data_IF_338591629674
#
_entry.id   IF_338591629674
#
_cell.length_a   1.000
_cell.length_b   1.000
_cell.length_c   1.000
_cell.angle_alpha   90.00
_cell.angle_beta   90.00
_cell.angle_gamma   90.00
#
_symmetry.space_group_name_H-M   'P 1'
#
loop_
_entity.id
_entity.type
_entity.pdbx_description
1 polymer ?
#
# COMPACT_ATOMS: atom_id res chain seq x y z
N UNK A 1 -4.60 18.05 -2.35
CA UNK A 1 -4.01 17.07 -3.21
C UNK A 1 -2.86 16.80 -2.37
N UNK A 2 -2.83 15.42 -1.73
CA UNK A 2 -1.73 15.32 -0.80
C UNK A 2 -0.16 15.10 -1.91
N UNK A 3 0.88 15.89 -1.48
CA UNK A 3 2.00 15.29 -1.91
C UNK A 3 2.47 14.46 -0.66
N UNK A 4 3.08 13.27 -1.34
CA UNK A 4 4.07 12.16 -1.46
C UNK A 4 5.34 13.11 -1.07
N UNK A 5 5.98 13.11 0.62
CA UNK A 5 7.60 13.94 0.91
C UNK A 5 8.54 12.92 -0.08
N UNK A 6 9.24 13.65 -1.01
CA UNK A 6 10.26 12.74 -1.61
C UNK A 6 9.50 13.11 -3.22
N UNK A 7 8.66 12.94 -3.57
CA UNK A 7 8.27 12.63 -4.70
C UNK A 7 7.67 13.85 -5.38
N UNK A 8 7.99 15.72 -5.05
CA UNK A 8 7.56 16.19 -5.46
C UNK A 8 8.03 16.59 -6.91
N UNK A 9 8.42 15.93 -7.76
CA UNK A 9 8.85 15.64 -9.60
C UNK A 9 7.68 14.76 -10.15
N UNK A 10 6.96 13.94 -9.42
CA UNK A 10 5.68 13.48 -10.71
C UNK A 10 4.72 14.44 -11.02
N UNK A 11 4.85 14.07 -12.41
CA UNK A 11 3.49 14.93 -12.66
C UNK A 11 1.94 14.30 -12.62
N UNK A 12 1.35 15.03 -11.98
CA UNK A 12 -0.03 14.45 -11.95
C UNK A 12 -0.90 14.48 -13.11
N UNK A 13 -0.56 15.10 -14.53
CA UNK A 13 -0.98 14.90 -15.69
C UNK A 13 -0.85 13.69 -16.25
N UNK A 14 0.34 12.99 -15.85
CA UNK A 14 0.54 11.23 -15.93
C UNK A 14 -0.19 10.32 -15.44
N UNK A 15 -0.06 9.06 -15.79
CA UNK A 15 -0.65 8.15 -15.07
C UNK A 15 0.69 7.89 -14.44
N UNK A 16 0.15 7.28 -12.82
CA UNK A 16 0.52 6.83 -11.69
C UNK A 16 -0.25 6.34 -11.22
N UNK A 17 0.33 4.55 -10.69
CA UNK A 17 0.02 4.05 -10.08
C UNK A 17 0.92 3.45 -8.98
N UNK A 18 1.19 3.95 -7.82
CA UNK A 18 2.30 3.87 -6.66
C UNK A 18 2.10 3.00 -5.60
N UNK A 19 2.71 1.87 -5.21
CA UNK A 19 2.64 1.29 -3.76
C UNK A 19 3.77 0.36 -4.18
N UNK A 20 3.50 -0.70 -3.31
CA UNK A 20 4.28 -2.19 -3.01
C UNK A 20 3.78 -3.51 -3.13
N UNK A 21 3.75 -3.88 -4.37
CA UNK A 21 3.34 -5.55 -4.09
C UNK A 21 3.84 -6.67 -3.35
N UNK A 22 2.97 -7.35 -2.82
CA UNK A 22 3.33 -8.40 -1.52
C UNK A 22 3.90 -9.64 -2.11
N UNK A 23 3.64 -9.85 -3.77
CA UNK A 23 4.16 -11.08 -3.90
C UNK A 23 5.44 -11.22 -4.84
N UNK A 24 5.77 -12.49 -4.60
CA UNK A 24 7.41 -12.89 -4.79
C UNK A 24 7.31 -12.34 -6.85
N UNK A 25 6.33 -12.39 -8.24
CA UNK A 25 5.69 -12.86 -9.04
C UNK A 25 4.69 -12.03 -9.19
N UNK A 26 4.33 -11.43 -10.50
CA UNK A 26 2.58 -10.97 -11.21
C UNK A 26 2.25 -12.00 -11.06
N UNK A 27 0.66 -11.59 -10.32
CA UNK A 27 -0.14 -12.72 -10.78
C UNK A 27 -0.50 -12.96 -11.69
N UNK A 28 -1.11 -14.66 -12.20
CA UNK A 28 -1.37 -15.14 -13.33
C UNK A 28 -2.72 -15.20 -13.20
N UNK A 29 -3.55 -14.43 -14.15
CA UNK A 29 -5.09 -14.90 -14.00
C UNK A 29 -5.92 -15.46 -15.23
N UNK A 30 -6.31 -16.60 -15.55
CA UNK A 30 -6.84 -17.05 -16.67
C UNK A 30 -8.58 -15.95 -16.96
N UNK A 31 -8.20 -14.83 -17.66
CA UNK A 31 -9.34 -14.13 -18.15
C UNK A 31 -9.84 -15.11 -19.69
N UNK A 32 -10.81 -14.94 -19.37
CA UNK A 32 -11.23 -14.75 -21.17
C UNK A 32 -11.44 -13.84 -21.87
N UNK A 33 -10.44 -13.28 -22.92
CA UNK A 33 -10.38 -14.11 -23.85
C UNK A 33 -8.36 -14.80 -23.72
N UNK A 34 -8.01 -13.75 -23.01
CA UNK A 34 -6.32 -14.29 -22.72
C UNK A 34 -5.97 -14.07 -20.81
N UNK A 35 -4.81 -15.29 -20.93
CA UNK A 35 -3.97 -15.07 -19.46
C UNK A 35 -3.62 -13.48 -19.59
N UNK A 36 -4.50 -13.10 -18.00
CA UNK A 36 -3.40 -11.67 -17.59
C UNK A 36 -2.27 -12.14 -16.98
N UNK A 37 -1.15 -11.55 -16.88
CA UNK A 37 -0.18 -11.45 -16.11
C UNK A 37 -0.18 -9.95 -15.85
N UNK A 38 0.40 -9.98 -14.16
CA UNK A 38 0.29 -8.29 -13.97
C UNK A 38 0.66 -8.15 -12.26
N UNK A 39 1.04 -6.63 -12.32
CA UNK A 39 1.52 -6.78 -10.94
C UNK A 39 0.33 -5.80 -9.94
N UNK A 40 -0.22 -5.71 -9.03
CA UNK A 40 -0.78 -5.28 -7.97
C UNK A 40 -0.30 -4.36 -6.32
N UNK A 41 -0.10 -3.69 -6.31
CA UNK A 41 0.11 -3.04 -5.12
C UNK A 41 -0.92 -3.20 -3.92
N UNK A 42 -0.04 -3.80 -2.62
CA UNK A 42 -1.18 -4.42 -1.49
C UNK A 42 -1.60 -3.25 -0.65
N UNK A 43 -3.11 -3.58 -0.76
CA UNK A 43 -3.69 -2.92 -0.37
C UNK A 43 -3.63 -2.37 0.79
N UNK A 44 -2.89 -3.32 2.24
CA UNK A 44 -2.65 -3.48 3.56
C UNK A 44 -1.43 -2.51 3.80
N UNK A 45 -0.62 -2.30 2.45
CA UNK A 45 0.72 -1.28 2.85
C UNK A 45 -0.05 0.22 2.20
N UNK A 46 -1.00 0.31 1.48
CA UNK A 46 -2.16 1.29 0.63
C UNK A 46 -1.09 1.62 -0.57
N UNK A 47 -1.82 2.43 -1.72
CA UNK A 47 -1.09 2.89 -2.78
C UNK A 47 -1.40 4.32 -2.85
N UNK A 48 -1.08 4.88 -4.25
CA UNK A 48 -1.43 5.92 -4.43
C UNK A 48 -1.94 6.12 -5.85
N UNK A 49 -2.85 7.04 -6.52
CA UNK A 49 -3.49 6.70 -8.17
C UNK A 49 -3.59 8.27 -8.48
N UNK A 50 -2.59 8.50 -9.21
CA UNK A 50 -2.87 10.03 -9.87
C UNK A 50 -4.27 10.42 -10.51
N UNK A 51 -4.58 11.81 -10.61
CA UNK A 51 -5.54 12.65 -11.01
C UNK A 51 -6.03 11.89 -12.62
N UNK A 52 -4.81 11.81 -13.51
CA UNK A 52 -5.20 11.36 -14.96
C UNK A 52 -5.23 9.78 -14.64
N UNK A 53 -5.14 8.81 -14.12
CA UNK A 53 -5.44 7.55 -13.85
C UNK A 53 -6.90 7.40 -13.53
N UNK A 54 -7.20 7.69 -12.52
CA UNK A 54 -8.05 8.09 -12.00
C UNK A 54 -9.23 8.17 -12.60
N UNK A 55 -9.17 9.47 -13.85
CA UNK A 55 -9.63 9.94 -14.66
C UNK A 55 -10.13 8.41 -15.76
N UNK A 56 -8.85 7.96 -16.32
CA UNK A 56 -8.99 6.87 -17.23
C UNK A 56 -9.51 5.69 -16.46
N UNK A 57 -9.95 5.61 -15.23
CA UNK A 57 -10.38 4.09 -14.82
C UNK A 57 -11.70 4.53 -14.24
N UNK A 58 -12.34 5.81 -14.89
CA UNK A 58 -13.64 6.29 -14.42
C UNK A 58 -14.81 5.77 -15.14
N UNK A 59 -14.61 5.09 -16.49
CA UNK A 59 -15.59 4.22 -17.33
C UNK A 59 -15.55 2.65 -16.72
N UNK A 60 -14.72 2.25 -16.19
CA UNK A 60 -14.65 0.73 -15.08
C UNK A 60 -14.77 0.90 -13.89
N UNK A 61 -14.96 1.82 -13.28
CA UNK A 61 -15.33 1.97 -11.47
C UNK A 61 -16.93 2.92 -11.31
N UNK A 62 -17.20 3.44 -12.30
CA UNK A 62 -18.35 4.12 -12.16
C UNK A 62 -19.49 3.21 -12.18
N UNK A 63 -21.07 3.34 -11.69
CA UNK A 63 -21.86 2.58 -11.67
C UNK A 63 -21.63 1.08 -11.33
N UNK A 64 -21.09 0.58 -10.41
CA UNK A 64 -21.11 -0.59 -10.15
C UNK A 64 -19.93 -1.52 -10.99
N UNK A 65 -19.34 -0.51 -11.55
CA UNK A 65 -18.59 -1.39 -12.78
C UNK A 65 -17.18 -1.76 -11.71
N UNK A 66 -16.89 -1.36 -11.14
CA UNK A 66 -15.18 -2.18 -10.30
C UNK A 66 -15.83 -3.43 -9.35
N UNK A 67 -17.18 -3.49 -8.94
CA UNK A 67 -18.12 -4.67 -8.40
C UNK A 67 -17.75 -5.64 -8.97
N UNK A 68 -18.80 -5.42 -10.44
CA UNK A 68 -19.32 -6.17 -11.53
C UNK A 68 -17.59 -7.04 -12.07
N UNK A 69 -16.27 -6.31 -11.68
CA UNK A 69 -15.18 -6.49 -12.15
C UNK A 69 -14.63 -7.81 -10.87
N UNK A 70 -14.76 -7.45 -9.63
CA UNK A 70 -14.74 -7.89 -8.70
C UNK A 70 -14.82 -9.27 -8.35
N UNK A 71 -16.62 -9.43 -8.78
CA UNK A 71 -17.44 -10.16 -9.03
C UNK A 71 -16.86 -11.60 -10.24
N UNK A 72 -17.16 -10.92 -10.94
CA UNK A 72 -16.12 -11.75 -12.65
C UNK A 72 -15.12 -12.24 -12.30
N UNK A 73 -13.90 -11.54 -11.59
CA UNK A 73 -12.18 -12.19 -11.45
C UNK A 73 -12.43 -12.97 -10.20
N UNK A 74 -13.39 -12.74 -9.20
CA UNK A 74 -13.04 -13.63 -7.30
C UNK A 74 -11.91 -13.61 -7.04
N UNK A 75 -11.35 -12.06 -7.26
CA UNK A 75 -10.05 -11.81 -6.29
C UNK A 75 -10.49 -10.69 -5.39
N UNK A 76 -9.31 -10.35 -4.52
CA UNK A 76 -9.34 -9.22 -3.83
C UNK A 76 -9.60 -7.79 -4.55
N UNK A 77 -10.06 -7.02 -3.80
CA UNK A 77 -9.93 -5.67 -4.30
C UNK A 77 -8.79 -4.77 -4.70
N UNK A 78 -7.66 -5.47 -3.83
CA UNK A 78 -6.42 -4.86 -4.56
C UNK A 78 -5.89 -5.68 -5.96
N UNK A 79 -6.12 -6.81 -5.81
CA UNK A 79 -5.73 -7.43 -6.93
C UNK A 79 -6.96 -6.96 -7.88
N UNK A 80 -8.07 -7.24 -7.79
CA UNK A 80 -8.83 -6.47 -9.31
C UNK A 80 -8.62 -4.77 -9.56
N UNK A 81 -8.32 -4.32 -8.71
CA UNK A 81 -7.57 -3.12 -9.26
C UNK A 81 -6.15 -2.77 -9.57
N UNK A 82 -5.42 -4.45 -9.22
CA UNK A 82 -4.10 -4.50 -10.17
C UNK A 82 -4.52 -4.86 -12.01
N UNK A 83 -5.18 -5.88 -11.64
CA UNK A 83 -6.10 -6.01 -13.25
C UNK A 83 -6.75 -4.88 -14.26
N UNK A 84 -7.10 -4.17 -13.13
CA UNK A 84 -7.99 -3.33 -13.94
C UNK A 84 -7.17 -2.69 -14.24
N UNK A 85 -5.64 -1.72 -13.70
CA UNK A 85 -4.48 -0.65 -13.92
C UNK A 85 -3.73 -1.40 -14.87
N UNK A 86 -3.10 -2.28 -14.57
CA UNK A 86 -2.04 -3.60 -15.20
C UNK A 86 -2.47 -4.17 -15.98
N UNK A 87 -4.00 -4.47 -16.45
CA UNK A 87 -4.01 -5.77 -17.30
C UNK A 87 -4.83 -4.76 -18.69
N UNK A 88 -5.86 -4.11 -17.84
CA UNK A 88 -6.94 -3.29 -18.59
C UNK A 88 -6.05 -2.08 -19.18
N UNK A 89 -5.80 -1.10 -18.24
CA UNK A 89 -5.71 0.12 -18.59
C UNK A 89 -4.31 0.27 -18.92
N UNK A 90 -3.55 -1.04 -18.88
CA UNK A 90 -1.82 -0.99 -19.65
C UNK A 90 -1.15 0.17 -19.05
N UNK A 91 -1.53 0.68 -17.85
CA UNK A 91 -0.11 1.36 -16.50
C UNK A 91 0.61 0.21 -15.59
N UNK A 92 1.58 0.69 -15.97
CA UNK A 92 2.69 -0.48 -14.82
C UNK A 92 2.64 0.54 -13.35
N UNK A 93 2.80 -0.76 -12.20
CA UNK A 93 3.08 -0.13 -10.91
C UNK A 93 4.24 0.00 -10.93
N UNK A 94 4.62 1.65 -10.77
CA UNK A 94 5.82 1.68 -9.80
C UNK A 94 5.87 1.77 -8.44
N UNK A 95 7.07 0.68 -8.48
CA UNK A 95 7.42 -0.06 -7.15
C UNK A 95 7.84 1.29 -6.55
N UNK A 96 7.17 1.26 -5.11
CA UNK A 96 8.12 2.04 -4.06
C UNK A 96 8.07 1.11 -2.98
N UNK A 97 9.44 1.53 -2.55
CA UNK A 97 9.60 0.52 -1.45
C UNK A 97 9.68 0.97 0.42
N UNK A 98 8.97 2.55 0.26
CA UNK A 98 8.88 3.30 1.26
C UNK A 98 6.67 3.20 1.75
N UNK A 99 6.08 1.99 0.76
CA UNK A 99 4.81 1.60 1.42
C UNK A 99 4.90 -0.15 2.36
N UNK A 100 4.58 -0.41 3.31
CA UNK A 100 4.69 -1.20 4.23
C UNK A 100 3.34 -1.86 4.78
N UNK A 101 3.66 -2.94 5.03
CA UNK A 101 2.13 -3.99 5.24
C UNK A 101 2.45 -4.54 6.41
N UNK A 102 1.71 -5.14 7.44
CA UNK A 102 2.06 -6.39 7.94
C UNK A 102 2.24 -8.01 7.62
N UNK A 103 2.34 -7.87 6.00
CA UNK A 103 2.78 -8.77 5.30
C UNK A 103 4.81 -9.42 5.36
N UNK A 104 5.45 -8.18 5.55
CA UNK A 104 6.62 -8.01 5.36
C UNK A 104 7.20 -7.93 6.88
N UNK A 105 8.31 -8.36 7.29
CA UNK A 105 9.26 -8.16 8.71
C UNK A 105 9.67 -6.49 9.06
N UNK A 106 8.76 -5.83 9.81
CA UNK A 106 8.55 -4.40 10.18
C UNK A 106 9.28 -3.83 10.83
N UNK A 107 10.21 -4.71 11.73
CA UNK A 107 11.23 -4.95 12.88
C UNK A 107 12.68 -4.62 11.77
N UNK A 108 12.33 -4.88 10.40
CA UNK A 108 13.48 -4.78 9.22
C UNK A 108 14.08 -3.37 8.76
N UNK A 109 13.00 -2.32 8.88
CA UNK A 109 12.71 -1.16 8.65
C UNK A 109 13.95 -0.35 8.97
N UNK A 110 15.07 0.05 8.81
CA UNK A 110 15.96 0.75 9.31
C UNK A 110 15.65 2.35 10.61
N UNK A 111 16.13 2.31 11.50
CA UNK A 111 15.38 3.15 12.39
C UNK A 111 15.63 4.08 11.88
N UNK A 112 16.72 4.57 11.23
CA UNK A 112 17.74 6.18 10.57
C UNK A 112 16.61 6.43 9.56
N UNK A 113 16.45 5.72 8.57
CA UNK A 113 14.83 5.85 7.47
C UNK A 113 13.79 5.79 7.89
N UNK A 114 13.29 5.61 9.01
CA UNK A 114 11.61 5.84 9.46
C UNK A 114 10.85 7.30 9.03
N UNK A 115 11.50 8.04 8.85
CA UNK A 115 11.37 9.55 8.74
C UNK A 115 11.06 9.51 7.11
N UNK A 116 11.51 8.68 6.75
CA UNK A 116 11.60 8.64 4.71
C UNK A 116 10.23 7.74 4.63
N UNK A 117 10.16 6.59 5.33
CA UNK A 117 8.70 6.24 4.48
C UNK A 117 7.28 6.44 4.71
N UNK A 118 6.43 5.80 3.55
CA UNK A 118 5.37 7.03 3.41
C UNK A 118 3.75 6.01 4.58
N UNK A 119 4.35 4.71 4.70
CA UNK A 119 2.87 4.31 5.14
C UNK A 119 3.76 3.42 6.41
N UNK A 120 3.64 2.98 7.65
CA UNK A 120 3.38 1.56 8.16
C UNK A 120 2.02 1.29 8.71
N UNK A 121 2.03 -0.06 8.86
CA UNK A 121 1.14 -1.50 9.04
C UNK A 121 1.28 -1.78 10.49
N UNK A 122 1.02 -2.86 11.37
CA UNK A 122 1.30 -3.67 12.46
C UNK A 122 -0.10 -4.79 12.25
N UNK A 123 0.67 -6.24 12.78
CA UNK A 123 0.27 -7.08 12.89
C UNK A 123 0.86 -8.07 13.49
N UNK A 124 0.81 -8.99 13.35
CA UNK A 124 1.20 -10.35 13.95
C UNK A 124 0.63 -11.62 14.08
N UNK A 125 1.27 -12.93 13.69
CA UNK A 125 0.49 -14.11 13.75
C UNK A 125 0.02 -14.47 14.79
N UNK A 126 0.30 -14.05 15.88
CA UNK A 126 0.12 -14.51 17.56
C UNK A 126 0.09 -13.08 18.34
N UNK A 127 -0.20 -13.44 19.82
CA UNK A 127 -0.31 -11.72 20.65
C UNK A 127 1.09 -11.67 20.85
N UNK A 128 1.93 -12.95 20.64
CA UNK A 128 3.08 -12.77 20.99
C UNK A 128 4.09 -12.13 20.40
N UNK A 129 4.28 -12.89 19.38
CA UNK A 129 5.28 -12.60 18.17
C UNK A 129 4.22 -11.56 17.25
N UNK A 130 4.47 -9.93 17.97
CA UNK A 130 4.17 -8.88 16.88
C UNK A 130 5.02 -8.70 16.03
N UNK A 131 4.15 -8.37 14.85
CA UNK A 131 5.20 -7.67 13.67
C UNK A 131 4.42 -5.86 13.56
N UNK A 132 5.41 -5.06 14.20
CA UNK A 132 5.35 -3.99 14.41
C UNK A 132 6.82 -3.11 14.14
N UNK A 133 6.90 -2.08 13.79
CA UNK A 133 8.30 -0.43 13.02
C UNK A 133 8.58 -0.84 14.52
N UNK A 134 10.10 -0.86 14.92
CA UNK A 134 10.86 -0.81 15.85
C UNK A 134 11.56 0.37 16.27
N UNK A 135 11.08 1.17 17.16
CA UNK A 135 10.97 2.40 17.97
C UNK A 135 11.23 2.41 19.13
N UNK A 136 11.57 3.58 20.00
CA UNK A 136 11.94 3.56 21.17
C UNK A 136 10.10 3.16 21.80
N UNK A 137 9.95 2.33 22.75
CA UNK A 137 8.63 2.33 23.42
C UNK A 137 8.62 4.07 24.44
N UNK A 138 7.78 4.48 23.86
CA UNK A 138 7.02 5.95 24.64
C UNK A 138 6.36 5.23 25.65
N UNK A 139 5.34 4.46 24.87
CA UNK A 139 4.36 3.75 26.03
C UNK A 139 4.51 2.31 26.03
N UNK A 140 3.94 1.52 27.61
CA UNK A 140 4.07 0.31 27.88
C UNK A 140 3.33 -0.87 26.54
N UNK A 141 3.75 -1.67 26.04
CA UNK A 141 3.12 -2.21 24.88
C UNK A 141 1.77 -2.76 25.09
N UNK A 142 1.32 -2.40 26.59
CA UNK A 142 -0.22 -2.93 26.27
C UNK A 142 -1.13 -1.54 25.96
N UNK A 143 -0.73 -0.34 26.22
CA UNK A 143 -1.20 0.73 26.04
C UNK A 143 -0.85 1.40 24.30
N UNK A 144 -0.16 0.65 24.04
CA UNK A 144 0.26 0.57 22.43
C UNK A 144 0.53 -0.46 21.90
N UNK A 145 -0.50 -1.63 21.33
CA UNK A 145 0.50 -2.70 21.41
C UNK A 145 0.35 -2.71 19.79
N UNK A 146 0.00 -2.35 18.85
CA UNK A 146 0.41 -1.36 17.52
C UNK A 146 1.75 -0.60 17.36
N UNK A 147 2.16 -0.04 18.72
CA UNK A 147 3.25 1.33 18.34
C UNK A 147 3.01 2.21 17.67
N UNK A 148 1.85 2.05 17.11
CA UNK A 148 1.60 3.90 16.05
C UNK A 148 1.83 5.04 17.59
N UNK A 149 1.56 5.05 18.65
CA UNK A 149 1.70 5.87 19.22
C UNK A 149 3.21 6.30 19.57
N UNK A 150 4.15 5.13 20.17
CA UNK A 150 5.25 5.21 20.22
C UNK A 150 6.06 5.86 18.59
N UNK A 151 5.56 5.51 17.71
CA UNK A 151 5.93 6.08 16.17
C UNK A 151 5.51 7.23 15.89
N UNK A 152 4.48 7.59 16.56
CA UNK A 152 4.38 9.18 16.26
C UNK A 152 5.13 10.07 17.10
N UNK A 153 5.23 9.53 18.21
CA UNK A 153 6.14 9.90 18.77
C UNK A 153 7.60 10.18 18.71
N UNK A 154 8.25 9.48 18.05
CA UNK A 154 9.36 9.47 17.91
C UNK A 154 9.63 10.03 16.68
N UNK A 155 8.86 10.40 15.46
CA UNK A 155 8.41 11.09 14.33
C UNK A 155 8.89 12.79 14.60
N UNK A 156 7.70 12.86 15.63
CA UNK A 156 7.05 14.37 15.71
C UNK A 156 7.70 14.51 17.24
N UNK A 157 8.03 14.39 18.23
CA UNK A 157 8.28 14.33 19.87
C UNK A 157 7.25 15.77 20.15
N UNK A 158 5.57 15.21 19.46
CA UNK A 158 4.70 16.33 20.11
C UNK A 158 3.38 15.22 20.91
N UNK A 159 3.33 15.97 22.71
CA UNK A 159 2.00 15.29 22.90
C UNK A 159 2.28 14.02 23.33
N UNK A 160 3.74 13.88 23.75
CA UNK A 160 4.29 12.44 24.13
C UNK A 160 4.54 12.84 25.79
N UNK A 161 3.71 11.11 26.67
CA UNK A 161 4.08 11.34 27.76
C UNK A 161 5.62 10.80 28.07
N UNK A 162 5.95 11.63 28.79
CA UNK A 162 7.29 10.93 30.23
C UNK A 162 6.81 10.36 31.19
#
# INVERSE_FOLDING_TARGET
MTKLKGYYKLDPKRDWYLGRPSTIGPVGVDSVPEKATFWFATGGAGFCLSKSLLAKMSSYVRNGGFEELGEFLRLPDDVSLGYLIEHLLKVKLTVLDKFHSHLENLDEINKNDIHKQISFSAGGRSKIMKNVVRVPEEYIVEDDPQRFRSLHCFLYRKNCQR
#
